data_IF_815586792994
#
_entry.id   IF_815586792994
#
_cell.length_a   1.000
_cell.length_b   1.000
_cell.length_c   1.000
_cell.angle_alpha   90.00
_cell.angle_beta   90.00
_cell.angle_gamma   90.00
#
_symmetry.space_group_name_H-M   'P 1'
#
loop_
_entity.id
_entity.type
_entity.pdbx_description
1 polymer ?
#
# COMPACT_ATOMS: atom_id res chain seq x y z
N UNK A 1 6.18 -8.10 15.01
CA UNK A 1 4.44 -8.63 15.21
C UNK A 1 4.69 -10.38 15.57
N UNK A 2 3.57 -10.21 16.82
CA UNK A 2 4.01 -11.71 17.66
C UNK A 2 3.29 -12.65 17.12
N UNK A 3 3.02 -12.74 16.08
CA UNK A 3 3.14 -13.95 15.46
C UNK A 3 3.70 -14.58 14.85
N UNK A 4 5.53 -13.81 14.50
CA UNK A 4 7.00 -14.56 14.45
C UNK A 4 7.47 -15.36 15.50
N UNK A 5 6.56 -15.25 16.77
CA UNK A 5 7.14 -16.29 17.75
C UNK A 5 6.84 -17.09 18.01
N UNK A 6 5.71 -17.87 17.00
CA UNK A 6 6.17 -19.13 17.33
C UNK A 6 6.21 -19.92 16.28
N UNK A 7 7.67 -19.93 15.04
CA UNK A 7 8.14 -20.34 14.58
C UNK A 7 9.97 -20.68 14.90
N UNK A 8 9.66 -20.66 16.50
CA UNK A 8 11.17 -20.50 17.50
C UNK A 8 11.47 -22.26 17.50
N UNK A 9 12.83 -22.42 17.00
CA UNK A 9 13.56 -23.55 16.94
C UNK A 9 12.97 -24.17 19.02
N UNK A 10 12.96 -25.16 19.01
CA UNK A 10 12.78 -26.05 20.35
C UNK A 10 13.76 -26.46 20.58
N UNK A 11 14.61 -26.58 21.45
CA UNK A 11 15.52 -27.42 21.69
C UNK A 11 15.70 -28.72 22.98
N UNK A 12 14.11 -28.70 23.08
CA UNK A 12 13.41 -29.59 24.38
C UNK A 12 12.72 -30.25 23.55
N UNK A 13 12.76 -31.77 23.64
CA UNK A 13 11.41 -32.21 22.71
C UNK A 13 10.33 -32.26 23.94
N UNK A 14 9.04 -32.54 23.03
CA UNK A 14 7.92 -32.87 23.70
C UNK A 14 7.30 -34.29 23.63
N UNK A 15 6.45 -34.60 24.84
CA UNK A 15 5.79 -36.72 24.57
C UNK A 15 4.82 -36.17 23.75
N UNK A 16 4.44 -37.31 22.32
CA UNK A 16 3.33 -37.29 21.84
C UNK A 16 2.42 -37.12 22.83
N UNK A 17 1.41 -36.23 22.48
CA UNK A 17 -0.26 -36.01 22.86
C UNK A 17 -0.65 -35.42 21.64
N UNK A 18 -1.99 -36.54 21.44
CA UNK A 18 -2.42 -36.39 19.89
C UNK A 18 -3.39 -35.56 19.59
N UNK A 19 -4.45 -35.04 21.01
CA UNK A 19 -4.78 -33.99 21.35
C UNK A 19 -3.87 -32.51 21.20
N UNK A 20 -2.73 -32.57 21.90
CA UNK A 20 -1.95 -31.49 21.63
C UNK A 20 -1.33 -31.23 19.91
N UNK A 21 -0.99 -31.77 19.46
CA UNK A 21 -0.96 -32.34 17.82
C UNK A 21 -2.01 -31.36 17.03
N UNK A 22 -3.06 -32.39 17.11
CA UNK A 22 -4.16 -31.86 16.61
C UNK A 22 -4.48 -30.23 16.73
N UNK A 23 -4.73 -29.69 17.87
CA UNK A 23 -5.09 -28.68 18.23
C UNK A 23 -3.88 -27.36 17.73
N UNK A 24 -2.47 -27.66 17.89
CA UNK A 24 -1.05 -27.19 17.04
C UNK A 24 -1.54 -26.97 15.57
N UNK A 25 -2.17 -28.39 15.06
CA UNK A 25 -1.65 -27.90 13.34
C UNK A 25 -3.19 -27.11 13.28
N UNK A 26 -4.34 -26.74 13.79
CA UNK A 26 -5.50 -25.70 13.50
C UNK A 26 -5.11 -24.35 13.79
N UNK A 27 -3.87 -24.40 14.97
CA UNK A 27 -3.50 -22.93 15.99
C UNK A 27 -2.12 -22.56 14.52
N UNK A 28 -1.69 -23.72 13.75
CA UNK A 28 -0.46 -22.92 12.64
C UNK A 28 -1.14 -22.41 11.84
N UNK A 29 -2.66 -22.89 11.55
CA UNK A 29 -2.97 -22.37 10.30
C UNK A 29 -3.92 -21.11 10.58
N UNK A 30 -4.52 -20.72 11.88
CA UNK A 30 -4.89 -19.72 12.23
C UNK A 30 -4.01 -18.81 12.22
N UNK A 31 -2.51 -19.00 13.29
CA UNK A 31 -1.44 -17.91 12.85
C UNK A 31 -1.17 -17.80 12.12
N UNK A 32 -0.41 -18.04 10.91
CA UNK A 32 -0.16 -17.84 9.46
C UNK A 32 -1.20 -16.94 8.70
N UNK A 33 -2.69 -17.47 8.77
CA UNK A 33 -3.35 -16.02 8.45
C UNK A 33 -3.27 -15.03 8.74
N UNK A 34 -3.37 -14.93 10.29
CA UNK A 34 -3.00 -13.56 10.79
C UNK A 34 -2.01 -13.36 10.33
N UNK A 35 -0.72 -13.74 10.37
CA UNK A 35 0.58 -13.39 10.04
C UNK A 35 0.14 -12.59 8.76
N UNK A 36 0.05 -13.54 7.38
CA UNK A 36 -0.38 -12.94 5.99
C UNK A 36 -1.05 -11.37 6.31
N UNK A 37 -2.43 -11.93 6.79
CA UNK A 37 -3.58 -10.47 6.91
C UNK A 37 -2.48 -9.44 7.18
N UNK A 38 -1.63 -9.14 8.17
CA UNK A 38 -0.96 -8.52 9.03
C UNK A 38 0.16 -7.47 8.20
N UNK A 39 0.91 -8.75 7.41
CA UNK A 39 1.69 -8.16 6.11
C UNK A 39 1.60 -7.79 5.67
N UNK A 40 0.37 -8.11 4.94
CA UNK A 40 -0.50 -7.42 3.42
C UNK A 40 -1.02 -6.13 3.77
N UNK A 41 -1.37 -5.63 5.16
CA UNK A 41 -1.76 -4.77 5.98
C UNK A 41 -0.61 -3.54 5.81
N UNK A 42 0.43 -3.79 6.22
CA UNK A 42 2.06 -3.19 6.66
C UNK A 42 2.08 -2.67 4.83
N UNK A 43 2.52 -3.69 4.23
CA UNK A 43 2.59 -3.66 2.43
C UNK A 43 1.89 -2.29 2.22
N UNK A 44 0.40 -2.33 2.33
CA UNK A 44 -0.22 -1.61 1.79
C UNK A 44 -0.10 -0.48 2.79
N UNK A 45 -0.13 -0.47 3.63
CA UNK A 45 0.35 1.37 4.37
C UNK A 45 1.47 1.73 3.87
N UNK A 46 2.11 1.18 3.95
CA UNK A 46 3.97 1.47 2.90
C UNK A 46 3.63 2.12 1.31
N UNK A 47 2.53 1.41 0.74
CA UNK A 47 2.71 1.80 -0.68
C UNK A 47 1.48 3.05 -0.63
N UNK A 48 0.85 3.32 0.12
CA UNK A 48 -0.29 4.17 0.37
C UNK A 48 0.20 5.81 0.57
N UNK A 49 1.44 5.58 1.23
CA UNK A 49 2.46 6.84 1.45
C UNK A 49 2.86 7.28 0.31
N UNK A 50 3.10 6.16 -0.55
CA UNK A 50 4.12 6.70 -2.21
C UNK A 50 3.28 7.36 -3.43
N UNK A 51 1.72 7.00 -3.09
CA UNK A 51 0.92 7.52 -4.06
C UNK A 51 0.64 9.25 -3.62
N UNK A 52 0.87 9.64 -2.27
CA UNK A 52 0.92 10.98 -1.92
C UNK A 52 2.18 11.87 -2.26
N UNK A 53 3.10 11.37 -2.09
CA UNK A 53 4.26 11.82 -3.00
C UNK A 53 4.26 12.33 -3.98
N UNK A 54 4.11 11.20 -5.03
CA UNK A 54 3.59 11.31 -6.71
C UNK A 54 2.94 11.85 -7.08
N UNK A 55 1.43 12.31 -6.05
CA UNK A 55 0.82 13.62 -6.53
C UNK A 55 1.32 15.17 -6.08
N UNK A 56 1.63 14.93 -5.21
CA UNK A 56 2.83 16.39 -5.08
C UNK A 56 3.92 16.57 -6.35
N UNK A 57 4.72 15.53 -6.77
CA UNK A 57 5.40 15.51 -7.78
C UNK A 57 4.59 15.78 -9.27
N UNK A 58 3.48 15.08 -9.49
CA UNK A 58 3.44 15.16 -10.63
C UNK A 58 2.20 16.70 -10.53
N UNK A 59 2.07 17.25 -9.44
CA UNK A 59 1.04 19.10 -9.75
C UNK A 59 2.98 19.55 -9.71
N UNK A 60 3.64 19.32 -9.50
CA UNK A 60 4.63 19.98 -9.36
C UNK A 60 5.49 20.13 -10.85
N UNK A 61 5.17 18.42 -11.50
CA UNK A 61 5.98 18.54 -12.88
C UNK A 61 4.91 19.44 -13.77
N UNK A 62 3.65 19.40 -13.65
CA UNK A 62 2.70 20.52 -14.23
C UNK A 62 2.89 21.99 -14.49
N UNK A 63 3.20 21.77 -13.10
CA UNK A 63 3.29 23.37 -12.85
C UNK A 63 4.87 24.33 -13.85
N UNK A 64 5.81 23.31 -13.87
CA UNK A 64 7.14 23.32 -13.94
C UNK A 64 7.33 23.68 -15.63
N UNK A 65 6.78 22.18 -16.25
CA UNK A 65 6.50 21.89 -17.24
C UNK A 65 5.62 22.22 -18.73
N UNK A 66 4.82 22.65 -18.03
CA UNK A 66 3.28 23.45 -18.67
C UNK A 66 3.46 23.42 -20.46
N UNK A 67 4.33 24.54 -20.67
CA UNK A 67 4.90 24.57 -22.02
C UNK A 67 5.19 23.60 -22.59
N UNK A 68 5.67 22.18 -22.62
CA UNK A 68 6.17 21.23 -23.28
C UNK A 68 4.58 20.36 -23.53
N UNK A 69 3.25 20.55 -23.55
CA UNK A 69 2.14 20.08 -23.98
C UNK A 69 1.62 21.10 -24.97
N UNK A 70 1.82 22.29 -24.35
CA UNK A 70 1.46 23.30 -25.45
C UNK A 70 2.57 24.00 -27.25
N UNK A 71 1.66 23.73 -27.99
CA UNK A 71 1.77 24.63 -29.43
C UNK A 71 2.16 26.24 -28.62
N UNK A 72 2.78 27.09 -29.13
CA UNK A 72 3.15 28.40 -29.11
C UNK A 72 1.56 29.23 -28.99
N UNK A 73 0.59 29.13 -29.64
CA UNK A 73 -0.72 30.00 -30.25
C UNK A 73 -1.52 29.27 -29.59
N UNK A 74 -1.40 28.26 -28.66
CA UNK A 74 -2.64 28.02 -28.31
C UNK A 74 -2.91 28.45 -26.49
N UNK A 75 -4.40 29.27 -26.35
CA UNK A 75 -4.92 29.85 -25.34
C UNK A 75 -4.27 30.14 -24.15
N UNK A 76 -4.94 30.41 -22.83
CA UNK A 76 -3.75 31.09 -21.75
C UNK A 76 -3.70 29.70 -20.91
N UNK A 77 -2.05 29.66 -20.61
CA UNK A 77 -1.48 28.21 -19.93
C UNK A 77 -2.24 28.11 -18.87
N UNK A 78 -2.73 29.05 -17.96
CA UNK A 78 -3.09 28.73 -16.29
C UNK A 78 -4.67 28.03 -16.39
N UNK A 79 -5.31 28.27 -17.08
CA UNK A 79 -6.74 26.93 -17.56
C UNK A 79 -6.50 25.84 -17.72
N UNK A 80 -5.16 25.63 -18.45
CA UNK A 80 -4.70 24.52 -19.09
C UNK A 80 -3.93 23.47 -17.26
N UNK A 81 -3.38 23.97 -16.46
CA UNK A 81 -2.79 23.86 -15.39
C UNK A 81 -4.14 23.50 -14.08
N UNK A 82 -4.52 24.22 -14.16
CA UNK A 82 -5.82 24.25 -13.40
C UNK A 82 -6.90 22.99 -13.56
N UNK A 83 -7.49 22.66 -14.72
CA UNK A 83 -7.89 21.61 -15.18
C UNK A 83 -6.82 20.04 -14.82
N UNK A 84 -5.96 20.13 -15.13
CA UNK A 84 -5.02 18.99 -15.10
C UNK A 84 -4.88 18.52 -13.20
N UNK A 85 -4.71 20.06 -12.84
CA UNK A 85 -4.92 19.70 -11.31
C UNK A 85 -5.91 19.35 -10.43
N UNK A 86 -7.24 19.59 -10.99
CA UNK A 86 -8.62 19.13 -10.36
C UNK A 86 -8.51 17.68 -11.22
N UNK A 87 -8.50 16.91 -12.53
CA UNK A 87 -8.55 16.14 -12.78
C UNK A 87 -7.48 14.92 -11.87
N UNK A 88 -6.18 15.61 -11.43
CA UNK A 88 -5.13 14.27 -10.65
C UNK A 88 -6.13 14.63 -9.39
N UNK A 89 -6.73 15.83 -8.74
CA UNK A 89 -7.35 15.42 -7.17
C UNK A 89 -8.39 14.48 -7.47
N UNK A 90 -9.53 14.62 -8.15
CA UNK A 90 -10.30 13.50 -8.88
C UNK A 90 -9.86 12.31 -8.81
N UNK A 91 -9.10 11.81 -9.83
CA UNK A 91 -8.69 10.58 -9.77
C UNK A 91 -8.25 9.93 -8.64
N UNK A 92 -7.56 10.85 -7.78
CA UNK A 92 -7.06 10.34 -6.38
C UNK A 92 -8.06 10.10 -5.18
N UNK A 93 -8.83 10.76 -5.39
CA UNK A 93 -10.06 10.65 -4.48
C UNK A 93 -10.93 9.18 -4.47
N UNK A 94 -11.68 8.92 -5.71
CA UNK A 94 -12.05 7.77 -6.42
C UNK A 94 -10.73 6.89 -6.04
N UNK A 95 -9.92 6.54 -5.90
CA UNK A 95 -8.57 5.33 -5.65
C UNK A 95 -8.88 5.33 -4.05
N UNK A 96 -9.38 6.18 -3.47
CA UNK A 96 -9.16 6.21 -1.91
C UNK A 96 -10.45 5.65 -1.24
N UNK A 97 -11.53 5.41 -2.53
CA UNK A 97 -12.96 5.34 -2.06
C UNK A 97 -13.26 3.81 -2.48
N UNK A 98 -12.35 3.27 -3.15
CA UNK A 98 -11.97 1.60 -3.54
C UNK A 98 -11.25 0.62 -3.17
#
# INVERSE_FOLDING_TARGET
DNSFEFEKRRNEPVKYQRELWNKTVDAMKRVEEIKQKRQARFIMNRLKKSKELQKAEDIKEVKQNIHLLRAPHAGPPKKLEDKMVQKLQEDVAMEEDS
#
